data_IF_294689332316
#
_entry.id   IF_294689332316
#
_cell.length_a   1.000
_cell.length_b   1.000
_cell.length_c   1.000
_cell.angle_alpha   90.00
_cell.angle_beta   90.00
_cell.angle_gamma   90.00
#
_symmetry.space_group_name_H-M   'P 1'
#
loop_
_entity.id
_entity.type
_entity.pdbx_description
1 polymer ?
#
# COMPACT_ATOMS: atom_id res chain seq x y z
N UNK A 1 -17.97 29.59 10.85
CA UNK A 1 -19.09 28.75 11.81
C UNK A 1 -18.90 26.93 10.98
N UNK A 2 -17.87 25.97 11.62
CA UNK A 2 -17.71 25.16 10.96
C UNK A 2 -19.06 23.57 11.30
N UNK A 3 -19.26 23.47 10.40
CA UNK A 3 -20.55 22.66 10.02
C UNK A 3 -20.10 21.10 9.82
N UNK A 4 -20.16 20.01 10.81
CA UNK A 4 -20.41 18.35 10.18
C UNK A 4 -21.45 18.09 9.89
N UNK A 5 -21.26 17.74 8.79
CA UNK A 5 -22.24 16.73 7.80
C UNK A 5 -22.13 15.33 7.48
N UNK A 6 -22.73 14.41 7.43
CA UNK A 6 -22.26 13.02 7.04
C UNK A 6 -22.22 13.21 5.99
N UNK A 7 -20.69 11.84 5.78
CA UNK A 7 -20.27 11.86 4.44
C UNK A 7 -20.82 11.17 3.49
N UNK A 8 -21.28 11.58 2.25
CA UNK A 8 -22.36 11.15 1.50
C UNK A 8 -21.72 10.76 0.50
N UNK A 9 -21.33 9.80 -0.65
CA UNK A 9 -21.06 9.35 -2.09
C UNK A 9 -21.62 9.84 -2.74
N UNK A 10 -22.95 11.07 -3.02
CA UNK A 10 -23.60 11.38 -3.97
C UNK A 10 -22.92 13.28 -4.53
N UNK A 11 -22.22 13.54 -4.04
CA UNK A 11 -21.12 14.15 -4.44
C UNK A 11 -20.20 13.78 -5.44
N UNK A 12 -20.23 12.61 -5.45
CA UNK A 12 -18.92 11.84 -6.55
C UNK A 12 -19.79 11.35 -7.64
N UNK A 13 -21.18 11.17 -7.67
CA UNK A 13 -21.81 10.75 -8.64
C UNK A 13 -21.62 11.46 -10.17
N UNK A 14 -21.52 10.37 -11.16
CA UNK A 14 -21.39 11.18 -12.34
C UNK A 14 -22.92 11.76 -13.13
N UNK A 15 -24.31 11.61 -12.21
CA UNK A 15 -25.03 12.06 -13.08
C UNK A 15 -25.40 13.78 -12.30
N UNK A 16 -24.52 14.30 -11.20
CA UNK A 16 -24.40 15.69 -11.14
C UNK A 16 -23.99 16.25 -11.95
N UNK A 17 -24.79 17.36 -12.93
CA UNK A 17 -24.16 18.39 -13.45
C UNK A 17 -22.98 19.27 -13.22
N UNK A 18 -21.69 18.96 -13.82
CA UNK A 18 -20.49 19.47 -13.69
C UNK A 18 -20.66 20.97 -14.00
N UNK A 19 -19.52 21.94 -13.47
CA UNK A 19 -19.23 23.46 -13.89
C UNK A 19 -21.07 24.05 -13.78
N UNK A 20 -21.54 23.56 -12.99
CA UNK A 20 -22.62 24.64 -12.38
C UNK A 20 -22.70 25.16 -11.59
N UNK A 21 -23.45 26.25 -11.21
CA UNK A 21 -23.20 26.81 -9.64
C UNK A 21 -24.24 25.78 -9.01
N UNK A 22 -23.63 25.49 -7.72
CA UNK A 22 -24.03 25.35 -6.30
C UNK A 22 -24.34 26.18 -5.48
N UNK A 23 -25.63 26.17 -5.29
CA UNK A 23 -26.47 27.01 -4.58
C UNK A 23 -26.29 25.92 -3.26
N UNK A 24 -26.39 26.80 -1.83
CA UNK A 24 -26.22 26.32 -0.89
C UNK A 24 -26.60 27.02 0.55
N UNK A 25 -27.63 26.34 1.05
CA UNK A 25 -28.81 26.60 2.20
C UNK A 25 -28.58 26.31 3.52
N UNK A 26 -28.35 27.24 4.54
CA UNK A 26 -28.23 26.35 5.91
C UNK A 26 -29.47 26.84 6.90
N UNK A 27 -30.29 25.99 7.23
CA UNK A 27 -30.92 26.24 8.46
C UNK A 27 -30.35 25.79 9.83
N UNK A 28 -30.81 25.38 11.03
CA UNK A 28 -30.12 25.42 12.04
C UNK A 28 -30.37 24.06 12.65
N UNK A 29 -30.40 22.77 11.87
CA UNK A 29 -30.44 21.29 11.70
C UNK A 29 -30.15 21.31 10.43
N UNK A 30 -29.85 21.83 8.83
CA UNK A 30 -30.13 21.28 8.08
C UNK A 30 -28.94 22.32 7.09
N UNK A 31 -27.89 21.25 6.31
CA UNK A 31 -27.94 21.92 5.57
C UNK A 31 -28.51 21.44 3.96
N UNK A 32 -28.66 22.16 3.42
CA UNK A 32 -29.10 21.86 2.04
C UNK A 32 -28.55 22.81 0.39
N UNK A 33 -27.91 21.67 0.08
CA UNK A 33 -27.28 21.96 -1.62
C UNK A 33 -28.23 22.10 -2.49
N UNK A 34 -28.38 22.63 -3.80
CA UNK A 34 -28.68 22.28 -4.86
C UNK A 34 -27.57 22.58 -6.36
N UNK A 35 -28.16 21.53 -6.71
CA UNK A 35 -27.11 21.00 -7.72
C UNK A 35 -27.95 20.60 -9.06
N UNK A 36 -28.04 21.72 -10.22
CA UNK A 36 -29.24 21.92 -11.11
C UNK A 36 -30.23 21.38 -10.77
N UNK A 37 -31.20 20.26 -11.16
CA UNK A 37 -32.22 19.95 -10.48
C UNK A 37 -32.17 19.00 -9.48
N UNK A 38 -31.16 18.92 -8.71
CA UNK A 38 -30.90 18.09 -7.48
C UNK A 38 -31.05 18.86 -6.60
N UNK A 39 -32.14 18.66 -5.64
CA UNK A 39 -31.85 19.42 -3.99
C UNK A 39 -31.45 18.04 -2.93
N UNK A 40 -30.41 17.99 -2.34
CA UNK A 40 -30.22 17.03 -1.02
C UNK A 40 -30.48 17.97 0.53
N UNK A 41 -30.30 17.31 1.36
CA UNK A 41 -30.42 17.64 2.50
C UNK A 41 -29.59 16.63 3.98
N UNK A 42 -29.06 17.49 4.56
CA UNK A 42 -28.33 16.80 5.41
C UNK A 42 -28.60 16.76 6.86
N UNK A 43 -28.28 15.95 7.84
CA UNK A 43 -28.79 17.12 8.98
C UNK A 43 -26.99 17.20 9.97
N UNK A 44 -27.19 18.24 9.92
CA UNK A 44 -26.20 18.85 10.97
C UNK A 44 -25.60 18.65 12.63
N UNK A 45 -24.75 17.54 12.22
CA UNK A 45 -24.07 17.02 13.69
C UNK A 45 -23.50 18.25 14.31
N UNK A 46 -24.60 18.29 15.61
CA UNK A 46 -24.10 19.51 16.26
C UNK A 46 -23.13 19.26 17.59
N UNK A 47 -23.20 17.81 18.09
CA UNK A 47 -22.86 17.11 19.31
C UNK A 47 -21.16 17.15 18.94
N UNK A 48 -21.17 16.42 17.57
CA UNK A 48 -19.46 16.42 17.24
C UNK A 48 -19.02 17.34 17.14
N UNK A 49 -17.31 17.22 17.03
CA UNK A 49 -16.00 17.82 16.97
C UNK A 49 -15.25 17.14 15.92
N UNK A 50 -15.33 17.53 14.77
CA UNK A 50 -14.07 17.59 13.86
C UNK A 50 -12.65 17.76 14.58
N UNK A 51 -11.32 16.60 14.51
CA UNK A 51 -10.41 16.61 15.05
C UNK A 51 -9.70 18.39 14.28
N UNK A 52 -8.62 19.05 15.23
CA UNK A 52 -7.79 19.93 15.18
C UNK A 52 -6.91 19.80 13.95
N UNK A 53 -7.20 19.05 12.75
CA UNK A 53 -6.13 18.65 11.64
C UNK A 53 -5.34 20.34 11.39
N UNK A 54 -5.86 21.06 11.25
CA UNK A 54 -4.91 22.29 11.20
C UNK A 54 -3.82 22.37 11.89
N UNK A 55 -3.46 22.21 13.26
CA UNK A 55 -2.11 22.02 13.89
C UNK A 55 -1.39 21.13 13.69
N UNK A 56 -1.78 20.08 12.50
CA UNK A 56 -0.52 19.28 12.16
C UNK A 56 -0.01 19.29 10.91
N UNK A 57 -0.47 20.81 10.09
CA UNK A 57 -0.26 21.08 8.93
C UNK A 57 0.65 21.92 8.97
N UNK A 58 2.02 21.39 8.96
CA UNK A 58 3.41 22.54 8.94
C UNK A 58 3.55 22.91 7.58
N UNK A 59 4.13 24.10 7.78
CA UNK A 59 4.55 24.77 6.70
C UNK A 59 5.80 23.87 5.99
N UNK A 60 5.36 24.21 4.26
CA UNK A 60 6.70 23.61 3.57
C UNK A 60 7.65 24.31 3.26
N UNK A 61 7.96 25.52 3.45
CA UNK A 61 8.86 26.54 4.27
C UNK A 61 10.43 25.54 4.76
N UNK A 62 9.94 24.66 6.22
CA UNK A 62 10.57 24.06 7.14
C UNK A 62 10.78 22.51 7.05
N UNK A 63 10.48 22.21 5.40
CA UNK A 63 10.53 20.54 4.76
C UNK A 63 12.27 20.49 5.24
N UNK A 64 12.81 19.38 5.64
CA UNK A 64 13.91 18.80 5.33
C UNK A 64 14.52 18.65 3.89
N UNK A 65 13.91 18.07 3.09
CA UNK A 65 13.73 18.15 1.94
C UNK A 65 12.27 17.76 0.94
N UNK A 66 12.15 17.99 -0.39
CA UNK A 66 11.62 18.21 -1.44
C UNK A 66 11.49 17.72 -2.44
N UNK A 67 10.79 16.55 -2.66
CA UNK A 67 10.79 15.62 -3.38
C UNK A 67 9.97 16.20 -4.86
N UNK A 68 10.77 16.62 -6.21
CA UNK A 68 9.92 17.20 -7.24
C UNK A 68 9.98 16.28 -8.18
N UNK A 69 8.22 15.11 -8.48
CA UNK A 69 8.10 14.46 -9.39
C UNK A 69 7.83 15.24 -10.85
N UNK A 70 8.65 14.38 -11.64
CA UNK A 70 8.08 15.06 -13.45
C UNK A 70 7.16 14.34 -13.49
N UNK A 71 6.34 14.87 -14.70
CA UNK A 71 5.34 14.89 -15.54
C UNK A 71 5.23 13.20 -15.95
N UNK A 72 6.24 13.10 -16.47
CA UNK A 72 6.36 11.42 -17.25
C UNK A 72 6.65 10.78 -16.23
N UNK A 73 7.20 11.54 -15.08
CA UNK A 73 7.83 10.08 -13.98
C UNK A 73 6.46 10.12 -13.36
N UNK A 74 5.58 10.78 -12.46
CA UNK A 74 4.47 10.32 -12.07
C UNK A 74 3.16 9.96 -13.20
N UNK A 75 3.31 10.42 -14.69
CA UNK A 75 2.66 9.20 -15.31
C UNK A 75 3.02 7.57 -15.32
N UNK A 76 4.37 7.39 -15.52
CA UNK A 76 4.98 6.37 -15.38
C UNK A 76 4.39 5.36 -14.26
N UNK A 77 5.06 5.81 -13.49
CA UNK A 77 5.28 5.48 -11.72
C UNK A 77 3.28 5.21 -11.69
N UNK A 78 2.46 6.05 -12.18
CA UNK A 78 0.40 5.33 -11.63
C UNK A 78 0.36 4.73 -12.86
N UNK A 79 0.97 4.14 -13.60
CA UNK A 79 0.85 3.32 -14.76
C UNK A 79 1.66 1.87 -13.75
N UNK A 80 2.73 2.14 -13.58
CA UNK A 80 3.58 1.06 -13.11
C UNK A 80 3.22 0.22 -11.57
N UNK A 81 2.61 1.20 -11.06
CA UNK A 81 2.42 1.09 -9.10
C UNK A 81 1.82 0.05 -8.76
N UNK A 82 0.32 -0.39 -10.05
CA UNK A 82 -0.29 -1.79 -9.81
C UNK A 82 0.28 -3.10 -9.74
N UNK A 83 1.72 -2.69 -10.48
CA UNK A 83 2.15 -3.95 -10.74
C UNK A 83 3.72 -3.87 -9.45
N UNK A 84 3.90 -3.20 -8.86
CA UNK A 84 4.65 -3.60 -7.98
C UNK A 84 4.26 -4.72 -6.65
N UNK A 85 4.96 -5.37 -6.48
CA UNK A 85 4.97 -6.07 -5.26
C UNK A 85 4.70 -5.52 -4.03
N UNK A 86 4.06 -6.24 -2.98
CA UNK A 86 3.68 -5.62 -1.69
C UNK A 86 2.62 -5.15 -1.78
N UNK A 87 1.58 -4.87 -2.80
CA UNK A 87 0.35 -4.55 -3.06
C UNK A 87 -0.76 -4.80 -1.81
N UNK A 88 -0.57 -6.00 -1.67
CA UNK A 88 -1.83 -6.90 -0.44
C UNK A 88 -1.19 -6.97 0.20
N UNK A 89 -0.04 -6.68 0.99
CA UNK A 89 0.40 -6.31 2.46
C UNK A 89 -0.08 -5.17 2.64
N UNK A 90 -0.54 -4.98 4.18
CA UNK A 90 -1.16 -4.81 4.98
C UNK A 90 -0.38 -3.11 5.06
N UNK A 91 -1.08 -1.79 4.96
CA UNK A 91 -0.66 -0.42 4.09
C UNK A 91 0.10 -0.76 2.94
N UNK A 92 0.05 -1.77 2.22
CA UNK A 92 -0.05 -1.45 1.01
C UNK A 92 2.05 -0.83 0.89
N UNK A 93 3.16 -1.19 1.60
CA UNK A 93 3.83 -0.36 1.85
C UNK A 93 4.93 -0.01 0.36
N UNK A 94 5.75 0.84 0.21
CA UNK A 94 6.51 1.40 -0.36
C UNK A 94 7.59 2.05 -0.23
N UNK A 95 8.98 1.96 -0.58
CA UNK A 95 9.78 2.82 0.02
C UNK A 95 10.28 4.18 -0.59
N UNK A 96 10.30 5.34 -0.84
CA UNK A 96 10.40 6.59 -1.87
C UNK A 96 12.46 6.67 -0.80
N UNK A 97 13.14 6.38 -1.73
CA UNK A 97 14.40 6.53 -1.77
C UNK A 97 14.38 7.71 -2.64
N UNK A 98 15.21 8.62 -2.00
CA UNK A 98 15.17 9.90 -2.29
C UNK A 98 17.04 10.48 -2.26
N UNK A 99 17.86 9.30 -2.20
CA UNK A 99 19.00 9.55 -1.59
C UNK A 99 19.86 9.64 -2.90
N UNK A 100 20.10 11.03 -3.72
CA UNK A 100 21.00 10.90 -4.94
C UNK A 100 19.73 10.60 -6.29
N UNK A 101 19.23 10.06 -6.70
CA UNK A 101 18.08 9.96 -7.93
C UNK A 101 17.02 9.35 -6.89
N UNK A 102 15.82 9.72 -7.50
CA UNK A 102 14.36 9.44 -6.73
C UNK A 102 14.14 7.52 -7.43
N UNK A 103 14.11 6.90 -6.27
CA UNK A 103 13.66 5.41 -6.75
C UNK A 103 12.28 5.48 -5.97
N UNK A 104 11.06 4.23 -5.96
CA UNK A 104 10.12 3.69 -5.66
C UNK A 104 10.56 2.60 -5.66
N UNK A 105 10.54 2.09 -4.21
CA UNK A 105 11.28 0.57 -4.29
C UNK A 105 9.88 0.00 -3.43
N UNK A 106 9.89 -1.66 -3.77
CA UNK A 106 8.60 -2.47 -3.37
C UNK A 106 9.08 -3.93 -3.29
N UNK A 107 8.99 -4.61 -2.32
CA UNK A 107 9.27 -6.45 -2.01
C UNK A 107 7.99 -6.79 -1.70
N UNK A 108 7.73 -7.99 -2.22
CA UNK A 108 6.66 -8.75 -1.75
C UNK A 108 7.44 -9.54 -0.78
N UNK A 109 6.58 -9.97 0.45
CA UNK A 109 7.35 -10.99 1.23
C UNK A 109 8.24 -12.33 0.74
N UNK A 110 7.55 -12.98 -0.30
CA UNK A 110 8.28 -13.93 -0.93
C UNK A 110 9.58 -13.73 -2.01
N UNK A 111 9.45 -12.85 -2.46
CA UNK A 111 10.68 -12.25 -3.48
C UNK A 111 12.34 -11.74 -3.25
N UNK A 112 12.63 -12.48 -3.75
CA UNK A 112 14.20 -12.63 -3.47
C UNK A 112 14.91 -11.51 -3.54
N UNK A 113 14.57 -10.22 -4.44
CA UNK A 113 15.15 -8.93 -4.50
C UNK A 113 14.17 -8.33 -4.63
N UNK A 114 14.03 -6.98 -4.16
CA UNK A 114 13.12 -5.89 -4.24
C UNK A 114 12.91 -5.20 -5.80
N UNK A 115 12.15 -4.56 -5.96
CA UNK A 115 11.75 -3.94 -7.20
C UNK A 115 11.73 -2.79 -7.08
N UNK A 116 12.53 -1.92 -7.86
CA UNK A 116 12.62 -0.48 -8.14
C UNK A 116 12.40 0.03 -9.64
N UNK A 117 11.54 0.90 -9.16
CA UNK A 117 11.30 1.90 -10.31
C UNK A 117 12.15 3.55 -9.85
N UNK A 118 12.93 3.52 -11.04
CA UNK A 118 13.99 4.90 -11.05
C UNK A 118 12.66 5.91 -11.95
N UNK A 119 13.00 6.72 -11.69
CA UNK A 119 11.87 8.13 -11.78
C UNK A 119 13.27 9.32 -12.30
N UNK A 120 13.14 9.29 -13.47
CA UNK A 120 14.64 9.43 -14.21
C UNK A 120 15.15 10.94 -14.60
N UNK A 121 13.92 11.79 -14.34
CA UNK A 121 13.71 13.23 -14.31
C UNK A 121 13.36 13.71 -13.20
N UNK A 122 12.92 13.15 -12.20
CA UNK A 122 12.55 13.69 -10.76
C UNK A 122 13.69 14.02 -9.65
N UNK A 123 13.45 14.91 -8.99
CA UNK A 123 14.58 15.39 -8.05
C UNK A 123 14.46 15.47 -6.82
N UNK A 124 15.25 15.22 -6.33
CA UNK A 124 15.26 16.26 -4.72
C UNK A 124 16.12 17.58 -4.16
N UNK A 125 15.79 18.33 -3.30
CA UNK A 125 15.99 19.01 -3.05
C UNK A 125 15.93 19.07 -1.29
N UNK A 126 17.26 19.88 -0.94
CA UNK A 126 17.36 19.49 0.62
C UNK A 126 18.07 17.88 1.31
N UNK A 127 17.89 17.36 2.05
CA UNK A 127 18.73 16.26 2.91
C UNK A 127 18.19 14.80 2.17
N UNK A 128 19.26 13.96 2.06
CA UNK A 128 19.01 12.92 1.50
C UNK A 128 17.70 12.04 2.41
N UNK A 129 16.45 11.72 2.02
CA UNK A 129 15.78 10.73 2.46
C UNK A 129 15.49 9.34 2.16
N UNK A 130 15.11 8.60 2.70
CA UNK A 130 13.82 7.23 2.80
C UNK A 130 12.74 7.07 3.35
N UNK A 131 11.77 7.31 2.31
CA UNK A 131 10.33 7.11 3.49
C UNK A 131 9.94 5.91 3.08
N UNK A 132 8.87 5.20 4.18
CA UNK A 132 8.33 4.22 4.08
C UNK A 132 7.12 5.07 4.32
N UNK A 133 5.70 4.64 3.26
CA UNK A 133 4.86 4.68 2.99
C UNK A 133 3.71 4.09 2.39
N UNK A 134 2.51 4.36 2.64
CA UNK A 134 1.29 3.56 1.91
C UNK A 134 1.18 4.24 0.83
N UNK A 135 1.60 3.36 -0.28
CA UNK A 135 1.50 3.27 -1.86
C UNK A 135 0.54 3.77 -2.39
N UNK A 136 -1.05 4.07 -1.79
CA UNK A 136 -2.34 4.27 -1.84
C UNK A 136 -2.43 6.19 -1.92
N UNK A 137 -1.87 6.18 -0.52
CA UNK A 137 -1.65 8.00 -0.69
C UNK A 137 -0.52 8.31 -1.63
N UNK A 138 0.29 8.21 -1.64
CA UNK A 138 1.54 8.25 -2.86
C UNK A 138 0.27 8.55 -4.32
N UNK A 139 -0.37 7.25 -4.56
CA UNK A 139 -1.00 7.24 -5.66
C UNK A 139 -1.94 8.11 -5.47
N UNK A 140 -2.36 8.53 -4.48
CA UNK A 140 -3.73 9.63 -4.49
C UNK A 140 -3.06 11.07 -4.75
N UNK A 141 -1.86 11.63 -4.04
CA UNK A 141 -1.00 12.66 -4.13
C UNK A 141 -1.31 13.34 -5.88
N UNK A 142 -0.55 12.06 -6.48
CA UNK A 142 -0.33 11.69 -7.85
C UNK A 142 -1.86 11.83 -8.82
N UNK A 143 -2.48 11.29 -8.39
CA UNK A 143 -3.70 11.14 -9.17
C UNK A 143 -4.87 12.34 -8.80
N UNK A 144 -4.30 13.34 -7.89
CA UNK A 144 -4.65 14.98 -7.47
C UNK A 144 -4.17 15.59 -8.34
N UNK A 145 -2.96 15.42 -8.75
CA UNK A 145 -1.88 16.41 -9.78
C UNK A 145 -0.82 16.57 -8.93
N UNK A 146 -1.17 16.16 -7.37
CA UNK A 146 0.25 16.75 -6.70
C UNK A 146 1.99 16.71 -7.55
N UNK A 147 2.76 17.26 -7.65
CA UNK A 147 4.05 17.28 -8.24
C UNK A 147 5.51 17.44 -7.26
N UNK A 148 5.10 17.74 -6.25
CA UNK A 148 5.74 18.25 -4.97
C UNK A 148 5.54 17.37 -3.86
N UNK A 149 6.84 17.08 -3.36
CA UNK A 149 6.21 16.13 -2.10
C UNK A 149 7.16 16.64 -1.05
N UNK A 150 6.95 17.23 0.22
CA UNK A 150 7.79 17.99 1.37
C UNK A 150 7.86 16.67 2.42
N UNK A 151 9.04 17.00 2.62
CA UNK A 151 9.91 15.30 3.80
C UNK A 151 10.25 16.54 4.95
N UNK A 152 9.91 15.96 5.83
CA UNK A 152 10.57 16.75 7.31
C UNK A 152 10.92 15.45 8.08
N UNK A 153 10.96 13.91 8.14
CA UNK A 153 11.94 13.54 9.01
C UNK A 153 11.21 12.00 8.27
N UNK A 154 11.80 11.21 8.87
CA UNK A 154 11.16 9.56 7.73
C UNK A 154 9.75 9.08 8.46
N UNK A 155 9.77 9.71 9.88
CA UNK A 155 8.75 9.34 10.74
C UNK A 155 7.64 9.85 10.89
N UNK A 156 7.33 11.27 10.05
CA UNK A 156 6.82 12.83 9.96
C UNK A 156 5.68 12.40 9.19
N UNK A 157 4.45 12.92 8.92
CA UNK A 157 3.83 13.25 7.67
C UNK A 157 4.38 13.55 7.00
N UNK A 158 4.17 13.37 5.34
CA UNK A 158 4.33 13.75 4.03
C UNK A 158 3.38 15.13 3.80
N UNK A 159 3.79 15.61 2.80
CA UNK A 159 3.16 17.28 2.99
C UNK A 159 3.22 17.41 1.37
N UNK A 160 2.07 17.02 0.40
CA UNK A 160 1.88 18.31 -1.02
C UNK A 160 1.17 19.41 -0.80
N UNK A 161 1.76 20.55 -1.03
CA UNK A 161 1.12 21.70 -1.38
C UNK A 161 0.92 21.91 -2.93
N UNK A 162 -0.04 22.77 -2.96
CA UNK A 162 -0.32 23.43 -3.90
C UNK A 162 -0.99 24.71 -4.39
N UNK A 163 -1.11 25.53 -4.81
CA UNK A 163 -1.70 27.30 -4.77
C UNK A 163 -3.41 26.84 -4.14
N UNK A 164 -4.05 25.89 -4.14
CA UNK A 164 -5.27 25.77 -3.79
C UNK A 164 -5.50 24.91 -2.75
N UNK A 165 -4.76 23.74 -2.55
CA UNK A 165 -4.61 22.28 -1.97
C UNK A 165 -3.43 21.96 -0.89
N UNK A 166 -3.87 21.49 0.18
CA UNK A 166 -2.96 20.43 0.99
C UNK A 166 -3.22 19.01 1.14
N UNK A 167 -2.42 18.32 0.57
CA UNK A 167 -2.84 16.84 1.02
C UNK A 167 -1.76 16.45 1.57
N UNK A 168 -1.94 15.53 2.92
CA UNK A 168 -1.21 15.03 4.34
C UNK A 168 -1.35 13.95 4.94
N UNK A 169 -0.27 13.06 4.91
CA UNK A 169 -0.57 11.42 4.92
C UNK A 169 0.71 11.14 5.72
N UNK A 170 0.15 10.03 7.33
CA UNK A 170 1.44 9.82 7.82
C UNK A 170 2.26 8.55 6.85
N UNK A 171 3.55 8.74 7.77
CA UNK A 171 4.38 7.84 7.48
C UNK A 171 4.12 6.32 7.95
N UNK A 172 4.98 5.27 7.19
CA UNK A 172 5.16 4.30 7.79
C UNK A 172 6.61 4.16 8.67
N UNK A 173 6.74 2.53 9.62
CA UNK A 173 7.67 2.40 10.21
C UNK A 173 9.39 2.85 9.20
N UNK A 174 9.93 4.04 9.74
CA UNK A 174 11.10 4.26 9.19
C UNK A 174 12.16 2.45 8.81
N UNK A 175 12.19 1.65 9.78
CA UNK A 175 12.74 0.94 9.91
C UNK A 175 12.65 -0.35 8.98
N UNK A 176 11.49 -0.44 8.23
CA UNK A 176 11.03 -1.27 7.34
C UNK A 176 11.01 -0.76 6.32
N UNK A 177 11.72 0.49 5.82
CA UNK A 177 11.99 1.07 4.27
C UNK A 177 12.76 0.27 3.70
N UNK A 178 12.77 -0.71 2.77
CA UNK A 178 14.07 -0.89 1.94
C UNK A 178 14.70 -0.20 1.13
N UNK A 179 16.19 -0.48 1.72
CA UNK A 179 17.70 -0.28 1.63
C UNK A 179 17.55 -0.32 0.17
N UNK A 180 18.93 0.27 -0.88
CA UNK A 180 19.26 -0.25 -2.21
C UNK A 180 19.61 -1.56 -1.79
N UNK A 181 19.61 -1.86 -3.08
CA UNK A 181 20.08 -3.40 -3.55
C UNK A 181 20.48 -3.52 -4.65
N UNK A 182 21.93 -4.28 -4.89
CA UNK A 182 22.34 -4.31 -6.05
C UNK A 182 22.02 -5.69 -6.83
N UNK A 183 20.75 -6.20 -6.60
CA UNK A 183 20.37 -7.20 -7.12
C UNK A 183 19.13 -7.52 -7.45
N UNK A 184 18.46 -5.56 -7.53
CA UNK A 184 17.33 -5.37 -7.52
C UNK A 184 16.66 -5.26 -9.04
N UNK A 185 15.71 -5.60 -9.10
CA UNK A 185 14.61 -5.85 -10.08
C UNK A 185 14.67 -4.01 -11.08
N UNK A 186 15.25 -3.41 -11.54
CA UNK A 186 15.47 -2.12 -11.98
C UNK A 186 14.38 -1.83 -13.27
N UNK A 187 13.59 -0.86 -13.41
CA UNK A 187 12.65 -0.26 -13.81
C UNK A 187 12.81 1.06 -14.27
N UNK A 188 13.19 1.59 -15.05
CA UNK A 188 12.91 3.12 -15.23
C UNK A 188 11.77 4.05 -16.00
N UNK A 189 11.69 4.98 -15.67
CA UNK A 189 11.13 5.71 -16.65
C UNK A 189 11.19 6.27 -17.97
N UNK A 190 12.15 5.78 -18.09
CA UNK A 190 13.04 6.23 -19.58
C UNK A 190 12.23 6.43 -20.85
N UNK A 191 13.01 7.82 -21.09
CA UNK A 191 12.45 8.44 -22.14
C UNK A 191 12.61 7.53 -23.79
N UNK A 192 11.43 6.62 -24.78
CA UNK A 192 11.58 6.28 -25.91
C UNK A 192 12.96 7.11 -26.57
N UNK A 193 13.85 6.60 -26.42
CA UNK A 193 14.91 6.79 -27.96
C UNK A 193 15.92 5.24 -27.41
N UNK A 194 15.49 4.75 -28.66
CA UNK A 194 16.61 3.19 -28.48
C UNK A 194 16.28 1.95 -27.86
N UNK A 195 15.62 0.87 -28.32
CA UNK A 195 16.10 -0.58 -27.78
C UNK A 195 17.17 -1.25 -28.02
N UNK A 196 17.80 -1.94 -27.11
CA UNK A 196 18.71 -3.17 -26.96
C UNK A 196 18.61 -3.74 -25.73
N UNK A 197 18.18 -5.26 -26.05
CA UNK A 197 17.99 -6.34 -25.46
C UNK A 197 18.53 -7.05 -24.39
N UNK A 198 18.04 -7.48 -23.29
CA UNK A 198 18.50 -8.11 -22.13
C UNK A 198 19.38 -9.15 -22.76
N UNK A 199 20.65 -8.96 -22.11
CA UNK A 199 21.37 -10.68 -22.33
C UNK A 199 21.37 -11.19 -20.69
N UNK A 200 20.70 -12.08 -20.77
CA UNK A 200 20.23 -13.09 -19.60
C UNK A 200 21.26 -14.03 -19.86
N UNK A 201 22.29 -13.53 -18.60
CA UNK A 201 23.10 -15.49 -18.80
C UNK A 201 22.82 -16.24 -17.05
N UNK A 202 22.34 -17.02 -17.45
CA UNK A 202 21.94 -18.61 -16.62
C UNK A 202 22.99 -18.79 -15.97
N UNK A 203 23.26 -19.19 -14.66
CA UNK A 203 24.09 -20.05 -14.09
C UNK A 203 23.36 -21.01 -13.25
N UNK A 204 23.71 -22.29 -14.07
CA UNK A 204 23.17 -23.36 -13.06
C UNK A 204 24.13 -24.10 -12.00
N UNK A 205 23.26 -24.37 -10.96
CA UNK A 205 23.93 -25.58 -10.25
C UNK A 205 23.38 -25.77 -9.14
N UNK A 206 22.07 -26.97 -9.26
CA UNK A 206 22.82 -27.95 -8.55
C UNK A 206 22.20 -28.78 -7.29
N UNK A 207 21.68 -29.77 -7.47
CA UNK A 207 21.14 -30.28 -6.24
C UNK A 207 22.28 -31.36 -5.25
N UNK A 208 22.17 -31.55 -4.12
CA UNK A 208 22.43 -31.98 -3.22
C UNK A 208 21.35 -32.74 -1.96
N UNK A 209 20.73 -33.77 -1.80
CA UNK A 209 20.30 -34.43 -1.25
C UNK A 209 21.05 -35.23 -0.26
N UNK A 210 20.07 -34.74 1.53
CA UNK A 210 20.98 -36.05 2.33
C UNK A 210 19.66 -36.10 3.53
N UNK A 211 19.96 -37.80 3.85
CA UNK A 211 18.46 -38.22 4.46
C UNK A 211 18.69 -38.72 5.98
N UNK A 212 18.06 -38.56 6.63
CA UNK A 212 17.86 -39.52 8.21
C UNK A 212 16.56 -39.29 9.03
N UNK A 213 16.03 -39.51 9.67
CA UNK A 213 15.64 -40.98 10.61
C UNK A 213 15.40 -39.98 11.77
N UNK A 214 14.55 -40.12 12.48
CA UNK A 214 13.94 -41.05 13.36
C UNK A 214 14.63 -41.25 14.59
N UNK A 215 13.92 -41.10 15.86
CA UNK A 215 12.76 -41.39 16.89
C UNK A 215 12.85 -40.67 18.19
N UNK A 216 12.51 -40.45 18.92
CA UNK A 216 11.10 -41.28 19.64
C UNK A 216 10.28 -40.61 21.07
N UNK A 217 9.17 -41.01 21.33
CA UNK A 217 8.44 -40.62 22.88
C UNK A 217 9.02 -40.74 23.93
N UNK A 218 8.29 -39.85 25.30
CA UNK A 218 6.91 -39.83 25.82
C UNK A 218 6.73 -39.05 27.09
N UNK A 219 5.69 -38.62 26.97
CA UNK A 219 5.10 -38.01 28.31
C UNK A 219 5.45 -38.10 29.34
N UNK A 220 5.22 -37.39 30.60
CA UNK A 220 4.33 -37.63 31.71
C UNK A 220 3.42 -36.35 32.77
N UNK A 221 2.52 -36.57 33.24
CA UNK A 221 1.11 -36.06 33.57
C UNK A 221 1.52 -35.44 35.05
N UNK A 222 0.92 -34.84 35.71
CA UNK A 222 0.50 -34.36 37.17
C UNK A 222 -0.22 -33.47 37.29
N UNK A 223 -1.54 -33.92 37.54
CA UNK A 223 -2.68 -32.52 38.33
C UNK A 223 -2.30 -31.98 39.20
N UNK A 224 -2.94 -30.47 39.44
CA UNK A 224 -4.11 -30.41 40.71
C UNK A 224 -4.70 -29.19 40.81
N UNK A 225 -6.03 -28.93 40.69
CA UNK A 225 -6.81 -27.74 41.13
C UNK A 225 -6.14 -26.95 42.00
N UNK A 226 -6.38 -25.27 42.09
CA UNK A 226 -7.25 -24.22 43.35
C UNK A 226 -7.18 -22.94 41.92
N UNK A 227 -9.00 -22.69 42.33
CA UNK A 227 -9.61 -21.46 42.20
C UNK A 227 -9.08 -20.43 42.95
N UNK A 228 -8.08 -19.34 42.58
CA UNK A 228 -7.49 -18.05 43.00
C UNK A 228 -8.01 -17.52 42.06
N UNK A 229 -8.32 -15.27 42.65
CA UNK A 229 -7.91 -14.81 41.81
C UNK A 229 -6.77 -14.37 40.63
N UNK A 230 -7.40 -14.51 39.31
CA UNK A 230 -6.53 -14.62 38.27
C UNK A 230 -5.67 -13.18 38.75
N UNK A 231 -4.49 -13.45 38.46
CA UNK A 231 -3.60 -12.17 38.60
C UNK A 231 -3.34 -11.60 36.80
N UNK A 232 -3.07 -10.59 37.05
CA UNK A 232 -2.96 -9.81 35.95
C UNK A 232 -1.71 -10.28 35.46
N UNK A 233 -0.93 -11.30 35.51
CA UNK A 233 0.14 -11.79 34.95
C UNK A 233 -0.28 -13.06 34.24
N UNK A 234 -1.21 -13.81 34.79
CA UNK A 234 -1.50 -14.81 34.21
C UNK A 234 -2.54 -14.58 33.01
N UNK A 235 -3.06 -12.97 32.84
CA UNK A 235 -4.05 -12.68 32.03
C UNK A 235 -2.98 -12.03 30.56
N UNK A 236 -2.05 -11.45 30.92
CA UNK A 236 -1.13 -11.10 30.06
C UNK A 236 -0.59 -12.88 29.54
N UNK A 237 0.14 -13.68 30.29
CA UNK A 237 0.71 -15.06 29.89
C UNK A 237 -0.55 -15.87 28.56
N UNK A 238 -1.95 -15.35 29.34
CA UNK A 238 -3.19 -15.89 28.76
C UNK A 238 -2.92 -15.10 26.95
N UNK A 239 -2.71 -13.77 27.20
CA UNK A 239 -3.00 -12.53 25.89
C UNK A 239 -1.46 -13.36 25.14
N UNK A 240 -0.48 -13.65 25.16
CA UNK A 240 0.40 -14.06 24.74
C UNK A 240 0.11 -15.34 23.91
N UNK A 241 -0.30 -16.18 24.78
CA UNK A 241 -0.77 -17.62 24.22
C UNK A 241 -1.89 -17.34 23.02
N UNK A 242 -2.75 -16.42 23.22
CA UNK A 242 -3.57 -16.34 22.30
C UNK A 242 -2.75 -15.49 20.87
N UNK A 243 -2.43 -14.71 21.43
CA UNK A 243 -1.28 -13.79 20.29
C UNK A 243 -0.53 -15.05 19.19
N UNK A 244 0.02 -15.96 19.50
CA UNK A 244 0.93 -17.03 19.33
C UNK A 244 0.05 -18.16 18.51
N UNK A 245 -1.18 -18.37 18.90
CA UNK A 245 -2.18 -19.32 18.56
C UNK A 245 -2.94 -18.77 17.68
N UNK A 246 -2.86 -17.23 17.21
CA UNK A 246 -3.68 -16.42 15.74
C UNK A 246 -2.51 -16.33 14.71
N UNK A 247 -1.12 -16.04 15.71
CA UNK A 247 -0.15 -16.41 14.69
C UNK A 247 -0.09 -17.36 13.50
N UNK A 248 -0.22 -18.89 14.48
CA UNK A 248 -0.37 -19.80 14.07
C UNK A 248 -0.90 -20.19 12.92
N UNK A 249 -2.16 -19.42 13.25
CA UNK A 249 -3.98 -20.09 12.42
C UNK A 249 -3.82 -18.98 11.54
N UNK A 250 -3.08 -17.70 11.46
CA UNK A 250 -2.99 -16.73 9.91
C UNK A 250 -1.58 -17.71 9.48
N UNK A 251 -0.63 -18.39 10.04
CA UNK A 251 0.21 -18.81 8.89
C UNK A 251 -0.50 -20.00 8.23
N UNK A 252 -1.62 -21.12 8.83
CA UNK A 252 -2.18 -21.93 8.45
C UNK A 252 -3.22 -21.29 7.21
N UNK A 253 -3.40 -20.46 7.55
CA UNK A 253 -4.53 -19.83 6.25
C UNK A 253 -4.05 -19.42 5.35
N UNK A 254 -2.93 -18.39 5.59
CA UNK A 254 -1.80 -18.23 4.17
C UNK A 254 -1.64 -19.32 3.64
N UNK A 255 -0.94 -20.41 4.11
CA UNK A 255 -0.73 -22.40 3.67
C UNK A 255 -1.70 -22.32 2.30
N UNK A 256 -2.92 -22.55 3.58
CA UNK A 256 -4.22 -22.51 2.66
C UNK A 256 -4.83 -21.82 1.42
N UNK A 257 -4.19 -20.66 1.53
CA UNK A 257 -4.55 -19.56 0.45
C UNK A 257 -3.55 -20.06 -0.51
N UNK A 258 -2.36 -20.58 -0.41
CA UNK A 258 -1.20 -20.54 -1.67
C UNK A 258 -1.35 -21.92 -1.91
N UNK A 259 -2.18 -22.78 -1.09
CA UNK A 259 -2.57 -24.16 -1.97
C UNK A 259 -3.61 -23.84 -2.93
N UNK A 260 -4.72 -22.72 -2.62
CA UNK A 260 -5.67 -22.72 -3.38
C UNK A 260 -5.64 -21.70 -4.38
N UNK A 261 -4.65 -21.11 -4.62
CA UNK A 261 -4.13 -19.90 -5.80
C UNK A 261 -3.41 -21.07 -6.98
N UNK A 262 -2.60 -21.94 -6.24
CA UNK A 262 -1.78 -22.85 -6.68
C UNK A 262 -2.57 -24.29 -7.85
N UNK A 263 -3.37 -24.19 -7.09
CA UNK A 263 -4.98 -25.35 -7.24
C UNK A 263 -5.40 -24.42 -8.30
N UNK A 264 -5.32 -23.41 -8.59
CA UNK A 264 -6.47 -22.81 -9.88
C UNK A 264 -5.84 -22.59 -10.69
N UNK A 265 -4.10 -22.27 -10.76
CA UNK A 265 -3.52 -22.03 -11.57
C UNK A 265 -3.64 -23.73 -12.14
N UNK A 266 -2.95 -24.81 -11.46
CA UNK A 266 -2.87 -25.42 -12.15
C UNK A 266 -4.18 -26.32 -13.37
N UNK A 267 -5.47 -25.98 -12.33
CA UNK A 267 -6.82 -26.47 -13.43
C UNK A 267 -6.81 -25.61 -14.52
N UNK A 268 -6.17 -24.31 -14.46
CA UNK A 268 -6.12 -23.35 -15.88
C UNK A 268 -5.45 -24.04 -16.93
N UNK A 269 -4.38 -24.42 -16.13
CA UNK A 269 -3.28 -25.18 -16.98
C UNK A 269 -3.90 -26.31 -17.80
N UNK A 270 -4.59 -27.26 -16.94
CA UNK A 270 -5.53 -28.44 -17.24
C UNK A 270 -6.38 -28.07 -18.67
N UNK A 271 -7.27 -27.22 -18.26
CA UNK A 271 -8.33 -26.51 -18.88
C UNK A 271 -7.74 -26.06 -20.36
N UNK A 272 -6.50 -25.27 -20.75
CA UNK A 272 -5.98 -24.76 -21.67
C UNK A 272 -5.29 -25.49 -22.83
N UNK A 273 -5.36 -26.98 -21.79
CA UNK A 273 -4.80 -27.67 -22.34
C UNK A 273 -5.63 -29.13 -23.28
N UNK A 274 -6.30 -28.81 -22.46
CA UNK A 274 -7.58 -29.74 -23.27
C UNK A 274 -8.36 -29.36 -24.13
N UNK A 275 -8.41 -28.16 -23.95
CA UNK A 275 -9.18 -26.96 -25.36
C UNK A 275 -8.23 -26.92 -26.69
N UNK A 276 -6.82 -27.21 -26.04
CA UNK A 276 -6.02 -26.67 -27.55
C UNK A 276 -5.58 -28.60 -28.42
N UNK A 277 -6.20 -29.23 -27.51
CA UNK A 277 -5.80 -31.06 -27.87
C UNK A 277 -7.59 -31.22 -28.71
N UNK A 278 -8.62 -30.61 -27.99
CA UNK A 278 -9.75 -30.33 -28.86
C UNK A 278 -9.90 -29.75 -30.27
N UNK A 279 -8.97 -28.60 -30.27
CA UNK A 279 -8.85 -27.88 -30.97
C UNK A 279 -8.11 -28.72 -32.36
N UNK A 280 -7.17 -28.86 -32.14
CA UNK A 280 -6.49 -30.69 -33.29
C UNK A 280 -7.36 -31.56 -33.39
N UNK A 281 -8.05 -32.06 -32.32
CA UNK A 281 -8.74 -33.06 -33.08
C UNK A 281 -9.65 -32.96 -34.07
N UNK A 282 -10.26 -31.61 -34.20
CA UNK A 282 -11.22 -30.87 -35.15
C UNK A 282 -10.46 -30.24 -36.78
N UNK A 283 -9.51 -30.48 -36.79
CA UNK A 283 -8.47 -29.87 -37.93
C UNK A 283 -7.96 -31.36 -38.79
N UNK A 284 -8.53 -32.60 -38.32
CA UNK A 284 -7.66 -33.92 -38.96
C UNK A 284 -9.70 -34.45 -39.75
#
# INVERSE_FOLDING_TARGET
KDLLIPRRSVFGSSQLPSNTKVEVGKSERWVCFRIGSWSFQFAINVEGRFPDVESMIRDAAHASASIQIDSHDATFLLKSMKQLPGGDTFHSPVTVDANGRVFIRSQGEDAPSPVEILLSNSTRSGQAERINTDRKFLRRALDLGFREIHVFAPDQPLLCVDHRRKYLWATLTPEDAIKPSDDAVRISSVFDDASVPITTTQTQQETTVAKSAQTSSANSQSDNQQTASRSTDELIDAAEHLKASLRDTLGKTNELIVGLKRHRKEAKIVRTTLDSLRQLQTVG
#
